data_IF_629211243151
#
_entry.id   IF_629211243151
#
_cell.length_a   1.000
_cell.length_b   1.000
_cell.length_c   1.000
_cell.angle_alpha   90.00
_cell.angle_beta   90.00
_cell.angle_gamma   90.00
#
_symmetry.space_group_name_H-M   'P 1'
#
loop_
_entity.id
_entity.type
_entity.pdbx_description
1 polymer ?
#
# COMPACT_ATOMS: atom_id res chain seq x y z
N UNK A 1 2.86 0.99 -17.07
CA UNK A 1 3.71 0.17 -17.27
C UNK A 1 4.55 -0.15 -16.24
N UNK A 2 4.82 -1.85 -16.15
CA UNK A 2 4.47 -2.33 -14.88
C UNK A 2 6.41 -1.75 -14.06
N UNK A 3 7.24 -1.37 -15.34
CA UNK A 3 8.47 -0.27 -14.69
C UNK A 3 8.06 0.48 -13.67
N UNK A 4 6.41 1.45 -13.69
CA UNK A 4 6.37 1.88 -12.80
C UNK A 4 5.63 1.84 -11.62
N UNK A 5 5.50 0.61 -11.33
CA UNK A 5 4.83 -0.19 -10.26
C UNK A 5 6.14 -0.55 -9.31
N UNK A 6 7.44 -1.40 -10.16
CA UNK A 6 9.14 -1.38 -9.57
C UNK A 6 9.72 0.08 -8.71
N UNK A 7 9.06 0.73 -9.28
CA UNK A 7 9.65 2.41 -8.81
C UNK A 7 8.48 2.23 -7.35
N UNK A 8 7.54 2.75 -7.69
CA UNK A 8 6.71 2.70 -6.37
C UNK A 8 7.19 2.09 -5.87
N UNK A 9 7.35 0.69 -5.56
CA UNK A 9 7.49 0.21 -4.56
C UNK A 9 8.57 0.51 -4.01
N UNK A 10 9.92 0.40 -5.01
CA UNK A 10 11.38 0.75 -4.09
C UNK A 10 11.39 2.44 -3.47
N UNK A 11 9.90 3.74 -4.23
CA UNK A 11 10.37 4.75 -3.30
C UNK A 11 9.33 4.78 -2.08
N UNK A 12 8.52 3.88 -1.85
CA UNK A 12 7.59 3.02 -0.93
C UNK A 12 8.43 3.00 0.18
N UNK A 13 9.09 2.06 -0.12
CA UNK A 13 10.24 1.14 0.49
C UNK A 13 11.12 2.11 1.05
N UNK A 14 11.86 3.04 0.33
CA UNK A 14 12.76 4.40 1.19
C UNK A 14 12.25 5.07 2.24
N UNK A 15 11.11 5.49 1.70
CA UNK A 15 10.16 6.69 2.73
C UNK A 15 9.40 5.76 3.95
N UNK A 16 9.76 3.96 4.15
CA UNK A 16 9.57 3.37 5.39
C UNK A 16 10.28 3.48 5.99
N UNK A 17 11.62 3.16 5.46
CA UNK A 17 13.52 3.10 5.92
C UNK A 17 13.65 4.81 6.43
N UNK A 18 12.94 5.68 6.21
CA UNK A 18 13.28 6.64 6.44
C UNK A 18 12.21 7.52 7.89
N UNK A 19 10.85 7.01 7.74
CA UNK A 19 9.69 7.18 8.35
C UNK A 19 9.10 6.31 8.45
N UNK A 20 9.05 5.01 9.98
CA UNK A 20 8.34 3.59 9.67
C UNK A 20 6.68 4.43 9.68
N UNK A 21 6.46 5.62 10.08
CA UNK A 21 5.20 6.26 10.67
C UNK A 21 4.42 6.61 8.76
N UNK A 22 5.36 6.89 8.22
CA UNK A 22 4.46 7.52 7.26
C UNK A 22 3.60 6.31 6.40
N UNK A 23 2.48 6.65 6.25
CA UNK A 23 1.15 6.12 5.83
C UNK A 23 1.11 5.84 4.77
N UNK A 24 1.25 6.85 4.06
CA UNK A 24 1.07 6.82 2.81
C UNK A 24 1.79 5.93 2.03
N UNK A 25 2.86 5.70 2.39
CA UNK A 25 3.70 4.33 1.56
C UNK A 25 3.46 2.88 1.85
N UNK A 26 2.42 2.94 2.93
CA UNK A 26 1.77 1.33 3.13
C UNK A 26 1.18 1.05 1.60
N UNK A 27 0.04 2.34 1.66
CA UNK A 27 -0.51 2.16 0.40
C UNK A 27 -0.52 2.08 -0.67
N UNK A 28 0.54 2.92 -0.96
CA UNK A 28 1.33 2.49 -2.77
C UNK A 28 1.99 1.48 -2.75
N UNK A 29 2.29 0.58 -1.54
CA UNK A 29 3.06 -0.82 -1.81
C UNK A 29 1.68 -1.70 -2.21
N UNK A 30 0.64 -1.42 -1.52
CA UNK A 30 -0.77 -2.29 -1.66
C UNK A 30 -0.69 -2.15 -2.98
N UNK A 31 -1.15 -0.25 -3.57
CA UNK A 31 -1.20 -0.39 -5.18
C UNK A 31 -0.15 -0.88 -6.08
N UNK A 32 1.23 -0.68 -5.50
CA UNK A 32 2.12 -2.01 -6.65
C UNK A 32 1.98 -3.21 -7.02
N UNK A 33 1.94 -3.83 -5.69
CA UNK A 33 1.42 -5.31 -5.77
C UNK A 33 0.69 -6.16 -6.29
N UNK A 34 -1.23 -4.52 -6.06
CA UNK A 34 -1.93 -5.28 -6.96
C UNK A 34 -1.44 -5.08 -8.19
N UNK A 35 -0.80 -4.04 -8.94
CA UNK A 35 -0.50 -4.23 -10.42
C UNK A 35 0.93 -4.96 -10.84
N UNK A 36 1.58 -5.54 -9.99
CA UNK A 36 2.51 -6.49 -10.31
C UNK A 36 1.98 -8.18 -10.02
N UNK A 37 0.88 -8.11 -9.94
CA UNK A 37 0.30 -9.60 -9.55
C UNK A 37 0.02 -10.32 -8.21
N UNK A 38 0.64 -9.55 -7.83
CA UNK A 38 1.07 -10.28 -6.31
C UNK A 38 0.07 -9.92 -5.19
N UNK A 39 -1.05 -10.10 -5.03
CA UNK A 39 -2.19 -10.22 -4.71
C UNK A 39 -2.04 -10.34 -2.85
N UNK A 40 -1.32 -11.26 -2.51
CA UNK A 40 -1.22 -11.14 -0.42
C UNK A 40 -0.05 -10.60 -0.19
N UNK A 41 0.78 -10.00 -0.95
CA UNK A 41 1.49 -8.60 -0.68
C UNK A 41 0.71 -7.58 -0.70
N UNK A 42 -0.50 -7.54 -1.54
CA UNK A 42 -1.15 -6.14 -1.73
C UNK A 42 -2.17 -6.03 -0.54
N UNK A 43 -2.72 -7.48 -0.32
CA UNK A 43 -3.49 -7.46 0.85
C UNK A 43 -3.10 -7.30 2.13
N UNK A 44 -1.67 -7.70 2.07
CA UNK A 44 -1.01 -7.42 3.51
C UNK A 44 -0.59 -5.72 3.88
N UNK A 45 -0.07 -5.16 2.93
CA UNK A 45 0.24 -3.96 2.65
C UNK A 45 -1.03 -3.16 2.64
N UNK A 46 -1.98 -3.12 2.29
CA UNK A 46 -3.27 -2.34 2.40
C UNK A 46 -3.97 -2.36 4.28
N UNK A 47 -3.85 -3.43 4.85
CA UNK A 47 -3.75 -4.26 5.73
C UNK A 47 -2.92 -3.08 7.02
N UNK A 48 -1.77 -3.30 6.48
CA UNK A 48 -1.14 -2.16 7.45
C UNK A 48 -1.48 -1.23 7.12
N UNK A 49 -1.30 -0.17 6.42
CA UNK A 49 -1.99 0.86 5.70
C UNK A 49 -3.61 1.17 6.48
N UNK A 50 -4.61 0.15 6.64
CA UNK A 50 -5.54 0.73 7.49
C UNK A 50 -5.29 0.70 8.81
N UNK A 51 -3.97 -0.33 9.30
CA UNK A 51 -3.79 -0.31 10.96
C UNK A 51 -3.00 0.95 11.32
N UNK A 52 -2.21 1.37 10.91
CA UNK A 52 -1.17 2.24 11.42
C UNK A 52 -1.84 4.14 11.41
N UNK A 53 -2.33 3.70 10.59
CA UNK A 53 -3.81 5.73 10.90
C UNK A 53 -4.96 5.16 10.70
N UNK A 54 -5.87 4.93 11.82
CA UNK A 54 -7.16 4.68 11.04
C UNK A 54 -8.28 5.45 10.26
N UNK A 55 -8.05 6.50 11.45
CA UNK A 55 -8.68 8.08 11.19
C UNK A 55 -8.30 8.72 9.29
N UNK A 56 -7.02 8.31 9.07
CA UNK A 56 -6.67 8.90 7.98
C UNK A 56 -7.37 8.75 6.64
N UNK A 57 -7.70 9.37 5.66
CA UNK A 57 -7.62 9.20 4.20
C UNK A 57 -7.31 8.15 3.78
N UNK A 58 -5.69 7.76 3.90
CA UNK A 58 -5.40 6.29 4.01
C UNK A 58 -5.87 5.38 4.25
N UNK A 59 -6.17 5.06 5.73
CA UNK A 59 -6.95 3.78 5.83
C UNK A 59 -8.46 3.89 5.44
N UNK A 60 -8.97 4.80 5.16
CA UNK A 60 -10.33 4.86 4.10
C UNK A 60 -10.13 4.37 3.01
N UNK A 61 -8.97 4.98 2.42
CA UNK A 61 -8.80 4.38 0.95
C UNK A 61 -8.19 2.83 0.83
N UNK A 62 -7.60 2.11 1.95
CA UNK A 62 -6.71 1.23 1.98
C UNK A 62 -8.30 -0.04 2.26
N UNK A 63 -9.12 0.60 3.12
CA UNK A 63 -10.41 -0.30 2.94
C UNK A 63 -10.99 0.18 1.86
N UNK A 64 -11.24 0.86 0.93
CA UNK A 64 -12.07 0.56 0.03
C UNK A 64 -11.28 -0.05 -0.57
N UNK A 65 -10.00 -0.25 -1.38
CA UNK A 65 -9.35 -1.40 -1.94
C UNK A 65 -9.42 -3.05 -1.66
N UNK A 66 -9.70 -3.20 -0.33
CA UNK A 66 -9.62 -4.06 0.02
C UNK A 66 -11.05 -4.86 0.51
N UNK A 67 -11.96 -4.10 0.65
CA UNK A 67 -13.43 -4.52 0.22
C UNK A 67 -13.24 -4.11 -1.27
N UNK A 68 -12.54 -3.95 -2.66
CA UNK A 68 -12.98 -4.20 -4.01
C UNK A 68 -12.73 -5.49 -4.46
N UNK A 69 -11.05 -5.50 -4.09
CA UNK A 69 -9.86 -6.41 -4.73
C UNK A 69 -9.99 -7.88 -3.99
N UNK A 70 -10.38 -7.84 -2.33
CA UNK A 70 -10.37 -9.19 -1.44
C UNK A 70 -11.82 -9.41 -0.68
N UNK A 71 -12.96 -9.45 -1.56
CA UNK A 71 -14.28 -10.04 -1.17
C UNK A 71 -14.20 -11.14 -0.27
#
# INVERSE_FOLDING_TARGET
MLQDYHSAERFAQSALQVDPGFTPAYLHLGMAYLYLREPDLARQWLSLAKKVNPDSWVATQAKRMLDYYFP
#
